data_IF_434211262246
#
_entry.id   IF_434211262246
#
_cell.length_a   1.000
_cell.length_b   1.000
_cell.length_c   1.000
_cell.angle_alpha   90.00
_cell.angle_beta   90.00
_cell.angle_gamma   90.00
#
_symmetry.space_group_name_H-M   'P 1'
#
loop_
_entity.id
_entity.type
_entity.pdbx_description
1 polymer ?
#
# COMPACT_ATOMS: atom_id res chain seq x y z
N UNK A 1 11.25 8.22 3.07
CA UNK A 1 10.43 8.15 2.05
C UNK A 1 10.69 8.80 0.75
N UNK A 2 10.04 8.93 -0.30
CA UNK A 2 10.16 9.84 -1.13
C UNK A 2 9.51 11.56 -1.05
N UNK A 3 10.34 12.32 -0.61
CA UNK A 3 9.63 13.97 -0.13
C UNK A 3 9.01 14.49 -1.29
N UNK A 4 9.25 14.25 -2.50
CA UNK A 4 8.79 14.54 -3.76
C UNK A 4 7.29 14.13 -4.31
N UNK A 5 7.26 12.83 -3.84
CA UNK A 5 5.57 12.00 -3.82
C UNK A 5 4.55 13.23 -3.03
N UNK A 6 5.11 13.31 -1.74
CA UNK A 6 4.34 13.52 -0.48
C UNK A 6 4.18 15.46 -0.43
N UNK A 7 5.35 16.32 -1.54
CA UNK A 7 5.01 17.01 -1.89
C UNK A 7 3.81 17.03 -3.09
N UNK A 8 3.62 16.73 -4.08
CA UNK A 8 3.58 16.67 -5.14
C UNK A 8 1.62 16.47 -4.63
N UNK A 9 0.94 15.24 -3.60
CA UNK A 9 -0.03 15.36 -3.54
C UNK A 9 -0.38 16.18 -2.17
N UNK A 10 0.45 16.70 -1.43
CA UNK A 10 0.14 18.17 -0.64
C UNK A 10 -0.05 19.00 -1.64
N UNK A 11 0.63 19.34 -3.00
CA UNK A 11 -0.05 20.16 -3.73
C UNK A 11 -1.00 20.29 -4.67
N UNK A 12 -1.64 18.56 -4.95
CA UNK A 12 -2.73 18.16 -5.33
C UNK A 12 -4.11 18.31 -4.48
N UNK A 13 -3.65 18.21 -4.08
CA UNK A 13 -5.52 18.08 -2.49
C UNK A 13 -5.26 18.55 -1.47
N UNK A 14 -3.69 19.05 -0.82
CA UNK A 14 -3.58 19.84 0.15
C UNK A 14 -4.38 19.19 1.27
N UNK A 15 -5.41 19.10 2.28
CA UNK A 15 -5.74 18.59 3.28
C UNK A 15 -7.37 17.79 2.75
N UNK A 16 -7.21 17.81 1.76
CA UNK A 16 -8.91 17.22 1.32
C UNK A 16 -8.45 15.54 1.23
N UNK A 17 -8.47 14.80 2.34
CA UNK A 17 -8.65 13.18 1.70
C UNK A 17 -9.54 12.56 1.44
N UNK A 18 -10.26 12.99 1.08
CA UNK A 18 -11.72 12.54 0.52
C UNK A 18 -10.90 12.38 -0.86
N UNK A 19 -10.64 13.65 -1.62
CA UNK A 19 -10.56 13.65 -3.02
C UNK A 19 -8.84 12.84 -2.74
N UNK A 20 -8.16 12.67 -2.53
CA UNK A 20 -7.04 12.08 -2.07
C UNK A 20 -7.27 10.25 -2.25
N UNK A 21 -8.17 9.88 -1.10
CA UNK A 21 -8.70 8.52 -1.10
C UNK A 21 -9.88 8.74 -2.77
N UNK A 22 -10.26 8.71 -3.12
CA UNK A 22 -11.17 8.62 -4.39
C UNK A 22 -9.96 8.41 -5.35
N UNK A 23 -8.71 9.47 -5.36
CA UNK A 23 -7.56 9.37 -6.78
C UNK A 23 -7.37 8.02 -6.58
N UNK A 24 -6.60 7.57 -4.79
CA UNK A 24 -6.38 6.23 -5.13
C UNK A 24 -7.41 4.71 -5.36
N UNK A 25 -8.44 4.96 -5.11
CA UNK A 25 -9.18 4.25 -6.01
C UNK A 25 -9.50 4.05 -7.00
N UNK A 26 -9.31 5.07 -8.15
CA UNK A 26 -9.42 5.09 -9.46
C UNK A 26 -7.83 4.84 -9.77
N UNK A 27 -6.70 4.43 -9.28
CA UNK A 27 -5.12 4.33 -9.89
C UNK A 27 -5.54 2.72 -9.24
N UNK A 28 -6.19 1.93 -8.22
CA UNK A 28 -6.58 1.18 -8.28
C UNK A 28 -6.95 0.07 -9.56
N UNK A 29 -8.63 0.86 -9.72
CA UNK A 29 -8.86 0.53 -11.12
C UNK A 29 -8.25 0.84 -12.15
N UNK A 30 -7.09 1.45 -12.73
CA UNK A 30 -6.10 1.59 -13.86
C UNK A 30 -5.35 0.14 -13.49
N UNK A 31 -5.03 -0.54 -12.26
CA UNK A 31 -4.40 -1.36 -12.40
C UNK A 31 -4.91 -2.54 -12.64
N UNK A 32 -6.21 -2.62 -12.65
CA UNK A 32 -6.76 -4.03 -12.96
C UNK A 32 -6.83 -3.54 -14.12
N UNK A 33 -7.46 -3.01 -15.12
CA UNK A 33 -7.50 -2.16 -16.43
C UNK A 33 -6.26 -2.55 -17.04
N UNK A 34 -5.21 -2.62 -16.36
CA UNK A 34 -3.69 -2.57 -16.95
C UNK A 34 -3.42 -4.34 -17.31
N UNK A 35 -3.77 -4.67 -15.95
CA UNK A 35 -3.69 -6.02 -16.37
C UNK A 35 -4.98 -6.94 -16.99
N UNK A 36 -5.80 -6.63 -17.46
CA UNK A 36 -6.92 -7.06 -18.30
C UNK A 36 -6.40 -6.91 -19.51
N UNK A 37 -5.33 -6.18 -20.07
CA UNK A 37 -5.19 -5.95 -21.36
C UNK A 37 -3.73 -6.14 -21.48
N UNK A 38 -2.60 -6.89 -20.22
CA UNK A 38 -1.74 -7.67 -20.50
C UNK A 38 -0.88 -6.26 -20.28
N UNK A 39 -0.67 -5.35 -20.17
CA UNK A 39 0.20 -4.10 -20.01
C UNK A 39 0.82 -4.52 -18.92
N UNK A 40 1.87 -5.13 -18.66
CA UNK A 40 2.71 -5.20 -17.17
C UNK A 40 3.40 -3.89 -16.99
N UNK A 41 4.09 -2.28 -17.79
CA UNK A 41 4.51 -1.51 -17.59
C UNK A 41 3.61 -0.45 -16.88
N UNK A 42 2.27 -0.42 -17.39
CA UNK A 42 1.37 0.40 -17.07
C UNK A 42 0.85 0.12 -15.56
N UNK A 43 0.93 -1.12 -15.14
CA UNK A 43 0.02 -1.94 -14.03
C UNK A 43 1.23 -1.36 -12.63
N UNK A 44 2.47 -1.63 -13.12
CA UNK A 44 3.80 -0.87 -12.44
C UNK A 44 3.56 0.26 -12.30
N UNK A 45 3.16 1.27 -13.14
CA UNK A 45 3.23 2.35 -12.59
C UNK A 45 2.07 2.85 -12.01
N UNK A 46 1.44 2.06 -11.92
CA UNK A 46 -0.24 2.83 -10.71
C UNK A 46 -0.06 2.03 -9.68
N UNK A 47 0.46 0.60 -9.73
CA UNK A 47 1.72 0.06 -8.45
C UNK A 47 2.09 1.53 -8.00
N UNK A 48 2.95 2.01 -8.31
CA UNK A 48 4.23 2.77 -8.14
C UNK A 48 3.03 4.30 -7.50
N UNK A 49 2.57 4.73 -8.64
CA UNK A 49 1.29 6.13 -8.17
C UNK A 49 0.65 5.91 -6.20
N UNK A 50 -0.03 4.41 -6.83
CA UNK A 50 -0.77 4.10 -5.34
C UNK A 50 0.04 4.06 -4.45
N UNK A 51 1.05 3.67 -4.03
CA UNK A 51 2.36 3.70 -3.27
C UNK A 51 2.38 4.91 -2.53
N UNK A 52 2.61 5.33 -3.53
CA UNK A 52 2.95 7.10 -2.90
C UNK A 52 2.13 7.73 -2.94
N UNK A 53 0.84 7.36 -3.05
CA UNK A 53 -0.73 8.48 -2.05
C UNK A 53 -0.57 7.65 -1.13
N UNK A 54 -0.58 6.03 -0.72
CA UNK A 54 -0.78 5.57 0.70
C UNK A 54 0.10 6.45 1.84
N UNK A 55 1.71 6.27 1.23
CA UNK A 55 2.62 7.23 2.03
C UNK A 55 2.38 8.90 1.90
N UNK A 56 1.44 9.55 1.16
CA UNK A 56 0.81 10.81 1.47
C UNK A 56 -0.17 10.77 2.81
N UNK A 57 -1.12 9.71 2.13
CA UNK A 57 -2.51 9.67 3.32
C UNK A 57 -2.27 8.93 4.51
N UNK A 58 -0.47 8.56 4.82
CA UNK A 58 -0.24 8.01 6.03
C UNK A 58 0.16 9.41 7.03
N UNK A 59 0.61 10.62 6.28
CA UNK A 59 0.93 11.76 6.60
C UNK A 59 0.34 12.80 7.19
N UNK A 60 -0.80 12.58 6.82
CA UNK A 60 -2.58 13.10 6.59
C UNK A 60 -3.40 11.68 7.63
N UNK A 61 -2.90 11.11 8.40
CA UNK A 61 -3.84 10.35 9.34
C UNK A 61 -2.44 10.32 10.58
N UNK A 62 -0.99 10.85 10.74
CA UNK A 62 -0.27 10.89 11.45
C UNK A 62 0.43 9.35 11.67
N UNK A 63 0.25 8.69 10.66
CA UNK A 63 0.49 7.26 10.63
C UNK A 63 2.06 7.11 10.50
N UNK A 64 2.55 6.38 11.57
CA UNK A 64 4.19 5.77 11.34
C UNK A 64 3.80 4.68 10.23
N UNK A 65 3.88 4.51 8.55
CA UNK A 65 3.59 3.85 8.25
C UNK A 65 4.47 2.13 8.11
N UNK A 66 5.56 2.73 8.19
CA UNK A 66 6.90 1.49 8.58
C UNK A 66 6.57 0.48 9.56
N UNK A 67 6.16 1.74 10.77
CA UNK A 67 6.56 1.10 12.03
C UNK A 67 5.41 -0.10 12.27
N UNK A 68 3.96 0.40 11.68
CA UNK A 68 3.22 0.40 11.41
C UNK A 68 3.12 -1.55 11.12
N UNK A 69 3.66 -1.53 9.49
CA UNK A 69 3.81 -2.19 9.16
C UNK A 69 4.72 -3.62 9.41
N UNK A 70 5.54 -2.91 10.13
CA UNK A 70 6.31 -4.13 10.88
C UNK A 70 6.15 -4.94 11.95
N UNK A 71 5.09 -4.42 12.72
CA UNK A 71 4.08 -4.34 13.59
C UNK A 71 3.17 -5.57 13.55
N UNK A 72 2.54 -4.72 12.45
CA UNK A 72 1.66 -5.82 11.63
C UNK A 72 1.82 -7.24 11.19
N UNK A 73 2.78 -7.15 10.54
CA UNK A 73 3.45 -8.23 9.93
C UNK A 73 4.26 -9.92 10.51
N UNK A 74 4.84 -8.70 11.93
CA UNK A 74 5.80 -9.41 12.67
C UNK A 74 4.74 -10.79 13.13
N UNK A 75 3.79 -10.04 13.87
CA UNK A 75 2.97 -10.97 14.33
C UNK A 75 2.06 -11.65 13.35
N UNK A 76 1.60 -11.71 12.15
CA UNK A 76 1.13 -12.51 10.78
C UNK A 76 1.99 -13.54 11.11
N UNK A 77 3.16 -13.04 10.76
CA UNK A 77 4.36 -14.19 10.45
C UNK A 77 4.61 -15.24 11.13
N UNK A 78 4.55 -15.06 12.69
CA UNK A 78 4.86 -15.78 14.09
C UNK A 78 3.04 -16.84 14.28
N UNK A 79 2.18 -16.20 13.99
CA UNK A 79 1.07 -17.09 13.45
C UNK A 79 1.22 -18.00 12.69
N UNK A 80 2.03 -17.60 11.22
CA UNK A 80 2.07 -19.02 9.97
C UNK A 80 2.95 -19.69 10.68
N UNK A 81 4.43 -19.09 11.57
CA UNK A 81 4.88 -20.62 12.15
C UNK A 81 4.53 -20.74 13.52
N UNK A 82 3.76 -20.49 14.31
CA UNK A 82 3.13 -21.89 15.06
C UNK A 82 2.04 -22.50 14.76
N UNK A 83 1.47 -22.11 13.28
CA UNK A 83 0.39 -22.98 12.50
C UNK A 83 1.37 -24.26 11.59
N UNK A 84 2.56 -24.30 11.72
CA UNK A 84 3.36 -24.95 10.94
C UNK A 84 3.98 -26.34 12.02
N UNK A 85 4.47 -25.33 13.48
CA UNK A 85 4.88 -26.09 14.28
C UNK A 85 4.12 -27.48 14.99
N UNK A 86 2.63 -27.12 14.77
CA UNK A 86 1.66 -27.99 15.83
C UNK A 86 0.96 -29.02 14.19
N UNK A 87 1.58 -29.32 13.06
CA UNK A 87 1.81 -30.35 12.71
C UNK A 87 2.13 -31.88 12.87
N UNK A 88 1.66 -32.41 13.08
CA UNK A 88 2.19 -33.88 13.72
C UNK A 88 3.15 -34.22 13.14
N UNK A 89 4.41 -35.01 13.97
CA UNK A 89 5.89 -35.10 13.32
C UNK A 89 4.94 -36.46 13.39
N UNK A 90 5.21 -37.60 11.67
CA UNK A 90 4.67 -38.66 11.66
C UNK A 90 6.30 -38.97 12.63
N UNK A 91 5.76 -40.04 12.82
CA UNK A 91 6.18 -41.25 13.92
C UNK A 91 7.52 -41.88 12.61
#
# INVERSE_FOLDING_TARGET
MSSIAVEYYNRKFGDDKSAAFIHLVREIGEIAFAIEKNNIEHAKMEITESVALLYYLATKYGLDLEANVRAVYAKKLDMLNTKHDHAPRRP
#
